data_IF_214828349174
#
_entry.id   IF_214828349174
#
_cell.length_a   1.000
_cell.length_b   1.000
_cell.length_c   1.000
_cell.angle_alpha   90.00
_cell.angle_beta   90.00
_cell.angle_gamma   90.00
#
_symmetry.space_group_name_H-M   'P 1'
#
loop_
_entity.id
_entity.type
_entity.pdbx_description
1 polymer ?
#
# COMPACT_ATOMS: atom_id res chain seq x y z
N UNK A 1 3.90 33.36 14.41
CA UNK A 1 3.78 31.79 15.03
C UNK A 1 2.59 31.27 14.28
N UNK A 2 3.29 30.56 13.63
CA UNK A 2 2.42 29.57 13.10
C UNK A 2 2.15 28.22 13.71
N UNK A 3 0.82 28.02 13.90
CA UNK A 3 0.21 27.03 14.95
C UNK A 3 0.47 25.99 13.91
N UNK A 4 1.36 24.77 14.14
CA UNK A 4 0.95 23.81 13.87
C UNK A 4 -0.05 22.98 14.08
N UNK A 5 -1.03 22.71 13.31
CA UNK A 5 -2.16 21.93 13.85
C UNK A 5 -1.94 20.80 13.69
N UNK A 6 -1.83 20.07 15.46
CA UNK A 6 -1.82 18.63 15.18
C UNK A 6 -2.77 17.87 15.09
N UNK A 7 -2.47 17.30 13.98
CA UNK A 7 -3.48 16.06 13.49
C UNK A 7 -3.79 14.69 14.74
N UNK A 8 -4.71 14.23 15.03
CA UNK A 8 -5.07 13.43 15.62
C UNK A 8 -4.74 12.27 15.26
N UNK A 9 -2.94 11.63 15.88
CA UNK A 9 -2.45 10.66 15.88
C UNK A 9 -3.04 9.18 16.46
N UNK A 10 -3.81 8.51 15.85
CA UNK A 10 -4.99 7.17 15.73
C UNK A 10 -3.79 6.01 16.67
N UNK A 11 -3.50 5.94 17.68
CA UNK A 11 -2.25 4.66 17.95
C UNK A 11 -3.27 3.68 18.09
N UNK A 12 -3.42 2.97 16.89
CA UNK A 12 -3.61 1.39 17.09
C UNK A 12 -3.47 0.40 17.69
N UNK A 13 -2.59 0.22 18.88
CA UNK A 13 -2.69 -0.75 19.31
C UNK A 13 -3.87 -1.38 19.07
N UNK A 14 -3.51 -3.25 18.11
CA UNK A 14 -4.26 -4.13 17.63
C UNK A 14 -5.66 -3.10 16.95
N UNK A 15 -5.06 -2.95 15.57
CA UNK A 15 -6.54 -2.70 14.27
C UNK A 15 -6.69 -3.85 14.22
N UNK A 16 -7.75 -4.45 15.19
CA UNK A 16 -9.01 -5.64 14.77
C UNK A 16 -10.32 -4.69 14.56
N UNK A 17 -10.66 -4.65 13.23
CA UNK A 17 -11.39 -4.65 12.08
C UNK A 17 -12.51 -3.69 12.58
N UNK A 18 -12.46 -2.25 12.04
CA UNK A 18 -13.29 -1.21 11.51
C UNK A 18 -14.56 -1.67 10.48
N UNK A 19 -15.12 -2.33 10.79
CA UNK A 19 -16.39 -2.06 9.79
C UNK A 19 -17.26 -1.38 9.81
N UNK A 20 -16.42 -0.08 9.09
CA UNK A 20 -17.46 0.92 8.70
C UNK A 20 -16.81 1.67 7.26
N UNK A 21 -17.15 2.23 6.45
CA UNK A 21 -16.98 3.14 5.26
C UNK A 21 -16.22 4.57 6.33
N UNK A 22 -14.89 4.68 6.53
CA UNK A 22 -14.53 5.44 6.81
C UNK A 22 -14.08 6.42 5.65
N UNK A 23 -14.08 7.73 6.21
CA UNK A 23 -13.05 8.63 5.23
C UNK A 23 -12.02 9.27 5.91
N UNK A 24 -11.16 9.75 5.31
CA UNK A 24 -9.65 10.17 6.14
C UNK A 24 -9.31 9.56 6.96
N UNK A 25 -9.04 8.14 7.01
CA UNK A 25 -7.57 7.20 7.73
C UNK A 25 -6.56 7.46 7.73
N UNK A 26 -5.82 7.76 8.84
CA UNK A 26 -4.48 7.84 9.04
C UNK A 26 -3.77 6.62 10.20
N UNK A 27 -3.11 6.22 9.45
CA UNK A 27 -2.20 4.78 10.83
C UNK A 27 -0.78 5.24 10.25
N UNK A 28 -0.41 4.86 11.47
CA UNK A 28 1.18 5.48 12.04
C UNK A 28 1.54 4.53 12.83
N UNK A 29 2.33 3.25 12.86
CA UNK A 29 2.95 1.60 13.60
C UNK A 29 4.41 1.61 13.13
N UNK A 30 5.10 1.30 14.10
CA UNK A 30 6.45 1.28 14.22
C UNK A 30 6.75 -0.06 15.26
N UNK A 31 6.18 -1.09 15.33
CA UNK A 31 6.47 -2.35 15.94
C UNK A 31 6.52 -3.44 15.02
N UNK A 32 6.97 -4.40 15.75
CA UNK A 32 7.07 -5.99 14.81
C UNK A 32 5.40 -6.95 15.49
N UNK A 33 5.59 -7.18 14.26
CA UNK A 33 3.96 -8.61 14.00
C UNK A 33 3.02 -7.57 14.05
N UNK A 34 2.87 -6.96 12.88
CA UNK A 34 1.79 -6.02 12.71
C UNK A 34 0.68 -6.35 11.99
N UNK A 35 -0.19 -6.34 12.12
CA UNK A 35 -1.80 -6.78 11.26
C UNK A 35 -2.42 -5.13 11.26
N UNK A 36 -2.77 -4.62 9.74
CA UNK A 36 -3.26 -3.15 9.78
C UNK A 36 -4.28 -3.48 8.36
N UNK A 37 -5.48 -3.59 8.97
CA UNK A 37 -6.92 -3.47 7.83
C UNK A 37 -7.62 -2.72 8.01
N UNK A 38 -7.51 -1.71 6.63
CA UNK A 38 -7.99 -0.48 6.75
C UNK A 38 -9.18 -0.91 5.47
N UNK A 39 -10.19 -0.29 5.31
CA UNK A 39 -11.18 -0.25 4.35
C UNK A 39 -12.02 1.79 4.36
N UNK A 40 -12.07 2.11 3.62
CA UNK A 40 -12.35 3.99 3.77
C UNK A 40 -11.99 4.51 2.10
N UNK A 41 -12.08 5.60 2.39
CA UNK A 41 -11.84 6.53 1.22
C UNK A 41 -10.89 7.74 1.82
N UNK A 42 -9.63 8.23 0.68
CA UNK A 42 -8.50 8.76 1.52
C UNK A 42 -7.55 8.06 2.95
N UNK A 43 -7.21 7.34 2.41
CA UNK A 43 -6.30 6.51 3.19
C UNK A 43 -4.76 6.42 3.26
N UNK A 44 -4.28 6.63 4.60
CA UNK A 44 -2.96 7.09 4.39
C UNK A 44 -2.63 5.98 5.50
N UNK A 45 -1.19 4.96 4.99
CA UNK A 45 -0.98 4.13 5.75
C UNK A 45 0.58 3.91 5.82
N UNK A 46 0.96 4.20 7.19
CA UNK A 46 2.71 4.11 7.46
C UNK A 46 2.96 2.73 8.24
N UNK A 47 3.43 2.15 8.27
CA UNK A 47 4.12 0.23 9.15
C UNK A 47 5.37 0.84 8.81
N UNK A 48 6.28 0.54 9.25
CA UNK A 48 7.99 0.04 9.72
C UNK A 48 7.86 -1.18 11.17
N UNK A 49 8.32 -1.92 10.20
CA UNK A 49 8.46 -3.17 11.42
C UNK A 49 8.88 -4.52 10.69
N UNK A 50 8.93 -5.58 11.35
CA UNK A 50 9.21 -6.80 11.21
C UNK A 50 7.88 -7.57 11.56
N UNK A 51 7.98 -8.14 9.77
CA UNK A 51 6.42 -9.19 10.06
C UNK A 51 5.22 -8.41 10.03
N UNK A 52 5.25 -7.58 8.60
CA UNK A 52 4.14 -6.70 8.49
C UNK A 52 3.14 -7.47 7.34
N UNK A 53 1.62 -7.23 7.73
CA UNK A 53 0.46 -7.54 7.16
C UNK A 53 -0.22 -6.09 6.79
N UNK A 54 -0.53 -5.69 5.70
CA UNK A 54 -1.39 -4.66 5.91
C UNK A 54 -2.43 -5.22 4.55
N UNK A 55 -3.53 -5.08 4.74
CA UNK A 55 -5.07 -5.21 3.75
C UNK A 55 -5.69 -3.20 3.74
N UNK A 56 -5.55 -2.71 2.52
CA UNK A 56 -6.29 -1.46 2.14
C UNK A 56 -7.47 -1.68 1.36
N UNK A 57 -8.39 -1.11 1.59
CA UNK A 57 -9.12 -1.40 0.25
C UNK A 57 -10.12 0.46 0.45
N UNK A 58 -10.24 0.90 -1.03
CA UNK A 58 -11.56 1.66 -1.63
C UNK A 58 -10.99 2.65 -3.01
N UNK A 59 -10.28 3.79 -2.16
CA UNK A 59 -10.52 4.94 -3.49
C UNK A 59 -9.82 5.72 -2.40
N UNK A 60 -8.02 6.45 -2.99
CA UNK A 60 -7.07 7.17 -2.67
C UNK A 60 -6.30 6.60 -1.79
N UNK A 61 -5.62 5.62 -2.06
CA UNK A 61 -5.19 4.84 -0.80
C UNK A 61 -3.71 4.65 -1.37
N UNK A 62 -2.72 5.38 0.17
CA UNK A 62 -1.69 6.19 -0.09
C UNK A 62 -0.80 4.72 0.92
N UNK A 63 0.01 3.97 0.59
CA UNK A 63 0.82 2.72 1.68
C UNK A 63 2.36 2.67 1.65
N UNK A 64 2.67 3.45 2.64
CA UNK A 64 4.50 3.20 2.89
C UNK A 64 4.61 2.15 3.82
N UNK A 65 5.79 1.15 3.67
CA UNK A 65 5.84 0.10 4.56
C UNK A 65 7.47 -0.08 4.32
N UNK A 66 8.09 -0.20 5.63
CA UNK A 66 9.48 -0.19 5.74
C UNK A 66 9.20 -1.73 6.51
N UNK A 67 10.47 -2.65 5.99
CA UNK A 67 10.51 -3.79 6.80
C UNK A 67 11.25 -5.17 6.46
N UNK A 68 11.02 -6.21 7.30
CA UNK A 68 11.11 -7.33 6.99
C UNK A 68 10.16 -8.29 7.32
N UNK A 69 10.18 -9.28 5.60
CA UNK A 69 8.97 -10.05 5.93
C UNK A 69 7.49 -9.21 5.75
N UNK A 70 7.03 -8.44 4.70
CA UNK A 70 6.16 -8.03 4.33
C UNK A 70 5.41 -8.48 3.65
N UNK A 71 4.34 -7.90 3.81
CA UNK A 71 2.65 -8.64 2.96
C UNK A 71 1.99 -7.39 2.89
N UNK A 72 1.78 -6.96 1.68
CA UNK A 72 1.05 -5.77 1.42
C UNK A 72 -0.03 -6.24 0.34
N UNK A 73 -1.48 -6.29 0.90
CA UNK A 73 -2.62 -5.89 -0.38
C UNK A 73 -3.09 -4.44 -0.52
N UNK A 74 -3.38 -4.05 -1.36
CA UNK A 74 -3.99 -3.03 -1.57
C UNK A 74 -4.91 -3.19 -2.83
N UNK A 75 -6.31 -2.96 -2.59
CA UNK A 75 -7.80 -2.87 -3.76
C UNK A 75 -8.08 -1.10 -3.45
N UNK A 76 -8.02 -0.35 -4.87
CA UNK A 76 -8.77 0.71 -5.03
C UNK A 76 -8.67 1.74 -6.39
N UNK A 77 -9.21 2.59 -6.32
CA UNK A 77 -9.55 3.51 -7.81
C UNK A 77 -7.79 4.07 -8.21
N UNK A 78 -7.63 5.12 -7.01
CA UNK A 78 -6.08 5.41 -7.16
C UNK A 78 -5.44 4.49 -5.79
N UNK A 79 -4.30 4.27 -6.24
CA UNK A 79 -3.79 3.43 -5.40
C UNK A 79 -1.87 3.74 -5.55
N UNK A 80 -1.10 4.05 -4.58
CA UNK A 80 -0.04 4.55 -4.42
C UNK A 80 0.73 3.35 -3.38
N UNK A 81 1.88 3.04 -3.65
CA UNK A 81 2.37 1.84 -2.72
C UNK A 81 3.89 1.77 -2.97
N UNK A 82 4.55 2.36 -1.70
CA UNK A 82 6.10 2.16 -1.51
C UNK A 82 6.02 1.33 -0.64
N UNK A 83 7.10 0.08 -0.89
CA UNK A 83 7.42 -1.45 0.02
C UNK A 83 8.81 -0.88 0.24
N UNK A 84 9.55 -0.93 1.46
CA UNK A 84 11.08 -1.04 1.35
C UNK A 84 11.56 -2.32 2.46
N UNK A 85 12.33 -3.19 1.89
CA UNK A 85 12.47 -4.06 3.18
C UNK A 85 13.13 -5.20 2.31
N UNK A 86 12.78 -6.55 3.41
CA UNK A 86 13.68 -7.88 2.39
C UNK A 86 12.41 -8.91 2.66
N UNK A 87 12.40 -10.20 1.61
CA UNK A 87 10.99 -10.45 2.04
C UNK A 87 9.72 -9.88 1.47
N UNK A 88 9.39 -9.41 0.62
CA UNK A 88 8.55 -8.38 0.33
C UNK A 88 7.34 -9.16 -0.09
N UNK A 89 5.95 -9.32 -0.32
CA UNK A 89 4.69 -9.95 -0.78
C UNK A 89 4.25 -8.08 -1.12
N UNK A 90 4.02 -8.32 -2.65
CA UNK A 90 2.89 -7.09 -2.85
C UNK A 90 2.14 -7.07 -3.92
N UNK A 91 0.96 -7.08 -3.60
CA UNK A 91 -0.69 -7.34 -4.40
C UNK A 91 -1.67 -6.16 -4.57
N UNK A 92 -1.19 -5.55 -6.21
CA UNK A 92 -2.28 -4.52 -6.29
C UNK A 92 -2.96 -4.28 -7.13
N UNK A 93 -4.42 -4.19 -6.75
CA UNK A 93 -5.50 -3.84 -7.78
C UNK A 93 -6.15 -2.49 -7.92
N UNK A 94 -6.10 -2.35 -9.17
CA UNK A 94 -6.91 -0.52 -9.07
C UNK A 94 -6.93 -0.14 -10.53
N UNK A 95 -7.54 1.29 -11.03
CA UNK A 95 -7.59 1.76 -12.21
C UNK A 95 -6.41 2.53 -11.85
N UNK A 96 -6.05 3.35 -11.26
CA UNK A 96 -4.59 3.94 -11.35
C UNK A 96 -4.14 3.95 -10.28
N UNK A 97 -2.96 2.96 -10.74
CA UNK A 97 -1.65 2.16 -9.34
C UNK A 97 -0.30 2.68 -10.18
N UNK A 98 0.19 3.03 -8.93
CA UNK A 98 1.67 3.13 -8.82
C UNK A 98 2.32 2.31 -7.70
N UNK A 99 3.20 1.68 -7.67
CA UNK A 99 4.07 0.54 -6.65
C UNK A 99 5.15 1.03 -6.99
N UNK A 100 6.35 1.09 -6.14
CA UNK A 100 7.76 1.15 -5.87
C UNK A 100 8.01 0.55 -4.71
N UNK A 101 8.96 -0.96 -5.38
CA UNK A 101 8.91 -1.18 -4.39
C UNK A 101 11.41 -1.65 -4.10
N UNK A 102 11.33 -1.97 -3.46
CA UNK A 102 12.85 -1.48 -3.25
C UNK A 102 13.34 -2.63 -1.70
N UNK A 103 14.43 -3.74 -2.25
CA UNK A 103 14.80 -4.48 -1.07
C UNK A 103 15.47 -5.91 -1.64
N UNK A 104 15.41 -7.05 -1.17
CA UNK A 104 15.96 -8.14 -1.36
C UNK A 104 15.04 -9.44 -1.50
N UNK A 105 14.29 -10.47 -2.16
CA UNK A 105 13.22 -11.32 -2.56
C UNK A 105 12.00 -10.72 -2.80
N UNK A 106 11.41 -10.39 -3.90
CA UNK A 106 10.51 -9.66 -4.22
C UNK A 106 9.78 -10.24 -4.95
N UNK A 107 8.51 -10.46 -4.74
CA UNK A 107 7.58 -10.47 -5.21
C UNK A 107 6.13 -9.29 -5.39
N UNK A 108 5.60 -8.99 -6.61
CA UNK A 108 4.64 -8.05 -6.86
C UNK A 108 3.98 -8.10 -7.84
N UNK A 109 2.42 -8.52 -7.65
CA UNK A 109 1.45 -8.47 -8.59
C UNK A 109 0.45 -7.44 -8.74
N UNK A 110 0.90 -6.86 -9.79
CA UNK A 110 -0.51 -5.44 -9.93
C UNK A 110 -1.11 -5.26 -11.13
N UNK A 111 -2.03 -5.48 -10.88
CA UNK A 111 -3.33 -5.53 -12.17
C UNK A 111 -4.10 -3.89 -11.83
N UNK A 112 -4.32 -3.55 -13.00
CA UNK A 112 -5.24 -2.65 -13.55
C UNK A 112 -5.25 -1.38 -14.90
N UNK A 113 -5.99 -0.50 -15.36
CA UNK A 113 -6.16 0.18 -16.58
C UNK A 113 -4.39 0.70 -16.46
N UNK A 114 -4.44 1.80 -15.67
CA UNK A 114 -3.21 2.83 -15.79
C UNK A 114 -2.18 1.93 -14.52
N UNK A 115 -1.17 1.66 -15.18
CA UNK A 115 0.01 0.89 -13.86
C UNK A 115 1.20 1.44 -13.96
N UNK A 116 1.68 1.68 -13.09
CA UNK A 116 3.52 2.24 -13.42
C UNK A 116 3.68 1.17 -12.19
N UNK A 117 5.09 0.45 -12.15
CA UNK A 117 6.03 -0.44 -10.96
C UNK A 117 6.77 -0.46 -11.14
N UNK A 118 7.92 0.00 -10.38
CA UNK A 118 8.74 0.51 -10.19
C UNK A 118 9.49 -0.88 -9.07
N UNK A 119 10.80 -1.47 -9.24
CA UNK A 119 11.16 -2.44 -8.81
C UNK A 119 12.65 -2.65 -8.80
N UNK A 120 13.73 -2.22 -7.79
CA UNK A 120 14.81 -1.83 -7.46
C UNK A 120 15.62 -2.83 -6.84
N UNK A 121 16.07 -4.10 -7.43
CA UNK A 121 16.51 -4.89 -6.51
C UNK A 121 17.27 -6.12 -7.50
N UNK A 122 17.36 -7.53 -6.59
CA UNK A 122 17.67 -8.88 -7.11
C UNK A 122 17.13 -10.27 -6.29
N UNK A 123 16.85 -11.00 -7.11
CA UNK A 123 15.62 -11.74 -7.08
C UNK A 123 14.05 -10.96 -7.09
N UNK A 124 14.11 -10.76 -8.20
CA UNK A 124 12.44 -10.35 -8.31
C UNK A 124 11.65 -10.85 -9.13
N UNK A 125 10.51 -11.35 -8.85
CA UNK A 125 9.17 -11.84 -9.84
C UNK A 125 8.30 -10.47 -9.73
N UNK A 126 7.63 -9.61 -10.94
CA UNK A 126 6.87 -8.64 -11.07
C UNK A 126 5.95 -9.56 -12.46
N UNK A 127 4.69 -9.51 -12.21
CA UNK A 127 3.13 -9.25 -12.51
C UNK A 127 2.81 -8.38 -12.77
N UNK A 128 2.51 -7.68 -14.21
CA UNK A 128 1.89 -6.60 -13.99
C UNK A 128 0.86 -6.61 -15.29
N UNK A 129 0.05 -6.62 -14.65
CA UNK A 129 -1.43 -6.67 -15.89
C UNK A 129 -2.33 -5.20 -16.38
N UNK A 130 -2.59 -4.65 -17.33
CA UNK A 130 -2.64 -3.15 -17.68
C UNK A 130 -3.46 -3.47 -18.83
N UNK A 131 -5.10 -2.88 -18.62
CA UNK A 131 -5.92 -2.33 -19.78
C UNK A 131 -5.56 -1.22 -20.61
N UNK A 132 -4.21 -1.20 -21.09
CA UNK A 132 -4.77 0.00 -21.99
C UNK A 132 -5.30 0.30 -23.40
N UNK A 133 -6.51 1.41 -22.61
CA UNK A 133 -7.51 1.47 -23.79
C UNK A 133 -6.60 2.32 -25.35
N UNK A 134 -6.40 0.63 -26.01
CA UNK A 134 -5.79 1.57 -27.30
C UNK A 134 -6.60 2.57 -27.93
N UNK A 135 -6.23 3.69 -28.36
CA UNK A 135 -7.01 4.74 -29.09
C UNK A 135 -6.82 4.69 -30.60
N UNK A 136 -5.85 3.93 -31.11
CA UNK A 136 -5.47 3.54 -32.58
C UNK A 136 -6.32 3.05 -33.45
N UNK A 137 -7.40 2.90 -32.93
CA UNK A 137 -8.63 2.16 -33.96
C UNK A 137 -9.19 3.59 -34.59
N UNK A 138 -9.02 4.60 -35.44
CA UNK A 138 -9.65 5.04 -36.14
C UNK A 138 -9.10 5.30 -38.10
#
# INVERSE_FOLDING_TARGET
MMHHASLPRHRFGDVNKTGGTLSNVDVDVSESNVDVVVSGSNVDVVVSGSNVDVDVSESNVDVVVSGSNVDVVVSGSNVDVDVSGSNVDVVVSGSNVDVDVSGSNVDVDVSGSNVDVVVSESNVDVLSASKQHDKDQQ
#
